data_IF_291543504799
#
_entry.id   IF_291543504799
#
_cell.length_a   1.000
_cell.length_b   1.000
_cell.length_c   1.000
_cell.angle_alpha   90.00
_cell.angle_beta   90.00
_cell.angle_gamma   90.00
#
_symmetry.space_group_name_H-M   'P 1'
#
loop_
_entity.id
_entity.type
_entity.pdbx_description
1 polymer ?
#
# COMPACT_ATOMS: atom_id res chain seq x y z
N UNK A 1 5.06 -7.02 9.11
CA UNK A 1 4.73 -5.87 8.61
C UNK A 1 3.98 -5.18 9.79
N UNK A 2 4.43 -4.23 9.92
CA UNK A 2 3.70 -3.01 11.00
C UNK A 2 2.84 -1.83 10.61
N UNK A 3 1.78 -1.68 11.35
CA UNK A 3 1.13 -0.56 10.88
C UNK A 3 0.48 0.07 12.07
N UNK A 4 1.12 1.18 12.35
CA UNK A 4 0.70 2.09 12.81
C UNK A 4 -0.64 3.19 12.69
N UNK A 5 -1.37 3.27 13.00
CA UNK A 5 -3.00 4.51 12.81
C UNK A 5 -2.21 5.74 13.25
N UNK A 6 -2.52 6.81 12.34
CA UNK A 6 -2.19 8.29 12.36
C UNK A 6 -4.08 8.96 12.24
N UNK A 7 -4.24 8.68 11.89
CA UNK A 7 -5.46 9.31 11.58
C UNK A 7 -6.64 8.41 11.30
N UNK A 8 -7.88 9.01 11.70
CA UNK A 8 -9.05 7.63 10.72
C UNK A 8 -10.01 8.79 11.19
N UNK A 9 -11.33 8.95 10.82
CA UNK A 9 -12.49 9.62 10.62
C UNK A 9 -12.91 9.32 12.42
N UNK A 10 -13.31 10.84 12.71
CA UNK A 10 -13.31 10.92 14.04
C UNK A 10 -14.75 11.30 14.16
N UNK A 11 -15.85 12.23 13.09
CA UNK A 11 -16.58 12.93 13.23
C UNK A 11 -17.71 12.36 11.70
N UNK A 12 -18.84 12.76 12.09
CA UNK A 12 -19.89 12.65 10.75
C UNK A 12 -19.26 13.02 9.45
N UNK A 13 -19.19 12.38 8.40
CA UNK A 13 -18.59 13.27 7.11
C UNK A 13 -17.40 12.92 6.98
N UNK A 14 -16.58 12.68 7.80
CA UNK A 14 -14.96 12.43 7.57
C UNK A 14 -14.18 10.98 6.94
N UNK A 15 -13.54 11.46 6.17
CA UNK A 15 -13.44 9.80 5.18
C UNK A 15 -11.94 9.11 5.28
N UNK A 16 -10.88 10.16 5.87
CA UNK A 16 -9.38 10.27 5.87
C UNK A 16 -8.73 9.09 6.77
N UNK A 17 -8.06 8.53 6.23
CA UNK A 17 -7.48 7.42 6.78
C UNK A 17 -6.03 7.52 6.65
N UNK A 18 -5.13 7.61 7.60
CA UNK A 18 -4.00 7.86 7.51
C UNK A 18 -2.92 6.61 8.42
N UNK A 19 -2.05 5.73 7.49
CA UNK A 19 -1.35 5.20 9.16
C UNK A 19 -0.14 4.87 8.21
N UNK A 20 0.82 4.46 8.78
CA UNK A 20 2.51 4.30 8.96
C UNK A 20 2.19 2.71 8.81
N UNK A 21 2.67 2.42 7.89
CA UNK A 21 3.39 1.18 7.18
C UNK A 21 4.56 0.91 7.25
N UNK A 22 5.01 -0.14 7.71
CA UNK A 22 6.45 -0.65 7.89
C UNK A 22 7.07 -1.88 7.94
N UNK A 23 7.95 -2.26 6.81
CA UNK A 23 7.71 -3.52 6.01
C UNK A 23 9.41 -4.20 6.55
N UNK A 24 9.61 -5.12 7.14
CA UNK A 24 10.84 -5.90 6.95
C UNK A 24 11.55 -6.03 5.12
N UNK A 25 12.90 -6.09 5.41
CA UNK A 25 13.15 -6.98 3.95
C UNK A 25 12.44 -7.84 3.67
N UNK A 26 11.66 -8.19 2.17
CA UNK A 26 11.11 -9.15 2.00
C UNK A 26 9.50 -9.00 1.81
N UNK A 27 9.35 -8.23 2.92
CA UNK A 27 7.66 -8.51 3.66
C UNK A 27 7.16 -7.85 2.50
N UNK A 28 5.99 -8.08 1.94
CA UNK A 28 4.73 -7.08 1.33
C UNK A 28 3.24 -7.57 1.54
N UNK A 29 2.50 -6.89 1.02
CA UNK A 29 0.81 -7.26 1.12
C UNK A 29 0.64 -8.62 0.44
N UNK A 30 -0.29 -9.19 0.69
CA UNK A 30 -1.23 -9.76 -0.53
C UNK A 30 -1.85 -8.84 -1.80
N UNK A 31 -2.25 -9.26 -2.57
CA UNK A 31 -2.59 -8.22 -3.55
C UNK A 31 -4.21 -7.78 -3.27
N UNK A 32 -4.45 -6.51 -3.60
CA UNK A 32 -5.31 -5.97 -2.63
C UNK A 32 -6.34 -4.31 -3.98
N UNK A 33 -7.29 -3.88 -4.04
CA UNK A 33 -7.34 -3.20 -3.94
C UNK A 33 -8.15 -1.98 -3.41
N UNK A 34 -8.22 -0.87 -3.59
CA UNK A 34 -9.32 0.35 -2.46
C UNK A 34 -10.20 0.88 -3.69
N UNK A 35 -11.48 1.14 -2.97
CA UNK A 35 -12.48 1.40 -3.83
C UNK A 35 -12.38 2.75 -3.54
N UNK A 36 -11.94 3.44 -2.97
CA UNK A 36 -11.50 5.35 -3.54
C UNK A 36 -9.83 5.27 -3.91
N UNK A 37 -9.10 4.44 -3.91
CA UNK A 37 -7.99 5.04 -4.45
C UNK A 37 -6.96 4.83 -2.68
N UNK A 38 -5.86 4.94 -3.39
CA UNK A 38 -4.62 4.93 -2.35
C UNK A 38 -3.43 5.88 -3.00
N UNK A 39 -3.15 6.66 -1.81
CA UNK A 39 -1.78 7.48 -1.98
C UNK A 39 -0.74 6.75 -1.13
N UNK A 40 0.28 6.42 -1.47
CA UNK A 40 1.70 6.16 -0.52
C UNK A 40 2.37 7.15 -0.65
N UNK A 41 3.25 7.39 0.34
CA UNK A 41 4.12 8.04 0.42
C UNK A 41 5.56 7.41 0.93
N UNK A 42 6.53 7.34 0.28
CA UNK A 42 7.42 6.24 1.19
C UNK A 42 8.60 7.21 2.13
N UNK A 43 8.87 6.80 3.44
CA UNK A 43 9.69 7.43 4.13
C UNK A 43 11.04 6.88 4.11
N UNK A 44 11.05 5.51 4.64
CA UNK A 44 12.41 5.10 4.84
C UNK A 44 12.73 3.96 3.64
N UNK A 45 13.50 3.68 3.50
CA UNK A 45 13.27 2.42 2.88
C UNK A 45 13.54 2.23 1.33
N UNK A 46 13.25 0.92 1.00
CA UNK A 46 12.76 0.65 -0.76
C UNK A 46 12.16 0.11 -0.42
N UNK A 47 10.99 0.87 -1.51
CA UNK A 47 9.45 -0.03 -1.83
C UNK A 47 9.61 -0.42 -3.21
N UNK A 48 9.17 -1.34 -3.38
CA UNK A 48 8.39 -2.06 -4.37
C UNK A 48 6.65 -2.18 -4.34
N UNK A 49 6.29 -1.80 -5.32
CA UNK A 49 4.82 -1.75 -6.02
C UNK A 49 4.67 -1.94 -7.13
N UNK A 50 3.60 -3.12 -7.15
CA UNK A 50 3.10 -3.19 -8.67
C UNK A 50 1.53 -3.29 -8.79
N UNK A 51 1.33 -3.00 -10.20
CA UNK A 51 -0.03 -2.91 -10.21
C UNK A 51 -0.12 -4.27 -11.25
N UNK A 52 -1.30 -4.91 -10.72
CA UNK A 52 -1.51 -5.91 -11.82
C UNK A 52 -1.71 -6.04 -13.20
N UNK A 53 -0.53 -6.42 -13.58
CA UNK A 53 -0.33 -6.73 -15.33
C UNK A 53 1.15 -5.62 -15.66
N UNK A 54 1.00 -5.22 -15.07
CA UNK A 54 2.16 -3.45 -14.88
C UNK A 54 3.79 -3.95 -14.45
N UNK A 55 4.32 -3.48 -15.19
CA UNK A 55 5.55 -3.30 -14.24
C UNK A 55 6.17 -3.43 -13.10
N UNK A 56 7.07 -4.06 -11.94
CA UNK A 56 7.13 -3.40 -10.27
C UNK A 56 8.10 -2.01 -10.81
N UNK A 57 7.56 -1.46 -9.61
CA UNK A 57 8.48 0.03 -9.93
C UNK A 57 9.01 -0.19 -8.38
N UNK A 58 9.96 0.28 -8.35
CA UNK A 58 11.14 0.77 -7.51
C UNK A 58 10.85 1.90 -6.53
N UNK A 59 10.39 2.57 -5.84
CA UNK A 59 10.54 4.07 -4.91
C UNK A 59 11.49 4.23 -3.65
N UNK A 60 11.67 5.50 -3.59
CA UNK A 60 12.68 5.77 -2.38
C UNK A 60 11.95 6.66 -2.09
N UNK A 61 12.44 7.22 -0.52
CA UNK A 61 12.06 8.37 0.17
C UNK A 61 12.01 9.43 -0.44
N UNK A 62 10.38 10.08 -0.15
CA UNK A 62 10.06 11.52 -0.43
C UNK A 62 9.05 11.14 -2.33
N UNK A 63 9.21 9.82 -2.18
CA UNK A 63 8.43 9.79 -3.88
C UNK A 63 7.12 9.17 -3.09
N UNK A 64 6.02 9.65 -3.73
CA UNK A 64 4.37 9.84 -3.72
C UNK A 64 4.16 8.79 -4.98
N UNK A 65 3.31 7.85 -4.66
CA UNK A 65 2.87 6.66 -5.74
C UNK A 65 1.11 6.61 -5.66
N UNK A 66 0.41 6.76 -6.84
CA UNK A 66 -0.73 6.44 -6.81
C UNK A 66 -1.10 5.52 -7.37
N UNK A 67 -2.25 5.27 -6.47
CA UNK A 67 -3.43 3.45 -6.77
C UNK A 67 -4.53 3.97 -7.24
N UNK A 68 -5.04 4.13 -8.38
CA UNK A 68 -6.32 4.43 -8.41
C UNK A 68 -7.61 3.39 -8.17
N UNK A 69 -8.71 4.04 -7.58
CA UNK A 69 -9.63 3.25 -7.16
C UNK A 69 -9.78 2.05 -8.35
N UNK A 70 -9.93 0.89 -7.41
CA UNK A 70 -10.32 -0.15 -8.21
C UNK A 70 -9.02 -0.88 -8.53
N UNK A 71 -8.01 -0.65 -8.82
CA UNK A 71 -6.41 -1.14 -9.26
C UNK A 71 -6.12 -2.34 -7.92
N UNK A 72 -6.06 -3.49 -8.70
CA UNK A 72 -5.44 -4.07 -7.75
C UNK A 72 -3.50 -4.15 -7.74
N UNK A 73 -3.32 -4.46 -6.50
CA UNK A 73 -1.82 -3.93 -6.53
C UNK A 73 -1.26 -4.76 -5.25
N UNK A 74 -0.22 -4.75 -5.33
CA UNK A 74 0.70 -4.63 -3.74
C UNK A 74 1.54 -4.27 -4.14
N UNK A 75 1.99 -3.87 -2.43
CA UNK A 75 3.02 -3.36 -1.62
C UNK A 75 4.00 -3.41 -0.58
N UNK A 76 5.52 -3.44 -0.78
CA UNK A 76 6.07 -4.24 0.31
C UNK A 76 7.68 -3.24 0.28
N UNK A 77 8.73 -3.88 0.46
CA UNK A 77 10.00 -3.73 0.92
C UNK A 77 10.31 -4.36 -0.15
N UNK A 78 11.69 -4.03 -0.55
CA UNK A 78 12.53 -4.90 -1.91
C UNK A 78 13.28 -5.91 -1.26
N UNK A 79 13.82 -6.61 -1.12
CA UNK A 79 14.54 -8.27 -1.36
C UNK A 79 15.46 -7.86 0.24
N UNK A 80 16.30 -6.49 -0.22
CA UNK A 80 17.66 -6.23 0.88
C UNK A 80 17.16 -5.02 1.56
N UNK A 81 16.00 -4.25 1.52
CA UNK A 81 15.83 -3.25 2.44
C UNK A 81 14.91 -3.57 3.17
N UNK A 82 14.91 -2.85 4.19
CA UNK A 82 13.41 -2.30 4.88
C UNK A 82 12.64 -1.42 3.97
N UNK A 83 11.36 -1.27 5.01
CA UNK A 83 10.82 0.42 3.91
C UNK A 83 9.59 0.71 4.68
N UNK A 84 9.32 1.93 4.87
CA UNK A 84 8.70 2.31 5.38
C UNK A 84 7.46 3.63 4.58
N UNK A 85 6.57 3.39 4.30
CA UNK A 85 5.45 4.48 3.78
C UNK A 85 4.36 5.23 4.73
N UNK A 86 3.77 5.89 4.47
CA UNK A 86 2.43 6.25 5.13
C UNK A 86 1.65 6.06 4.12
N UNK A 87 0.27 5.53 4.27
CA UNK A 87 -0.70 4.88 3.37
C UNK A 87 -1.78 6.15 3.67
N UNK A 88 -2.42 6.45 2.85
CA UNK A 88 -3.40 7.26 2.53
C UNK A 88 -4.62 6.97 1.73
N UNK A 89 -5.78 7.20 2.25
CA UNK A 89 -6.92 6.60 1.48
C UNK A 89 -7.94 6.90 2.28
N UNK A 90 -9.22 7.07 1.49
CA UNK A 90 -10.88 7.63 1.91
C UNK A 90 -11.28 6.19 2.06
N UNK A 91 -12.31 6.21 3.85
CA UNK A 91 -12.84 5.42 4.10
C UNK A 91 -14.18 5.18 3.13
N UNK A 92 -14.75 3.68 2.92
CA UNK A 92 -15.93 3.49 2.23
C UNK A 92 -16.41 2.16 2.90
N UNK A 93 -18.41 2.00 2.44
CA UNK A 93 -18.52 1.02 3.63
C UNK A 93 -19.44 -0.03 1.98
N UNK A 94 -19.41 0.37 0.79
CA UNK A 94 -20.38 0.04 0.22
C UNK A 94 -19.52 0.85 -1.45
N UNK A 95 -18.72 0.18 -1.97
CA UNK A 95 -18.36 -1.54 -1.80
C UNK A 95 -16.77 -1.17 -0.31
N UNK A 96 -16.20 -2.52 0.06
CA UNK A 96 -14.86 -1.70 1.11
C UNK A 96 -13.97 -0.67 0.88
N UNK A 97 -13.62 -0.16 1.80
CA UNK A 97 -12.63 0.64 1.55
C UNK A 97 -11.20 0.22 1.04
N UNK A 98 -10.99 -1.10 1.53
CA UNK A 98 -9.96 -2.52 0.88
C UNK A 98 -11.09 -3.48 0.39
N UNK A 99 -10.26 -3.96 -0.41
CA UNK A 99 -10.84 -5.84 -0.68
C UNK A 99 -9.57 -6.68 -1.06
N UNK A 100 -9.32 -7.58 -0.41
CA UNK A 100 -7.95 -8.47 -0.11
C UNK A 100 -8.03 -9.32 -1.24
N UNK A 101 -6.74 -9.66 -1.58
CA UNK A 101 -7.44 -10.80 -2.53
C UNK A 101 -5.92 -12.42 -2.25
N UNK A 102 -5.70 -12.55 -3.27
CA UNK A 102 -4.47 -13.73 -2.93
C UNK A 102 -3.20 -12.66 -2.32
N UNK A 103 -2.47 -13.88 -1.81
CA UNK A 103 -0.75 -13.41 -1.44
C UNK A 103 -0.25 -13.73 -2.80
N UNK A 104 0.73 -12.28 -2.59
CA UNK A 104 1.55 -12.17 -3.96
C UNK A 104 2.93 -13.22 -3.42
N UNK A 105 3.01 -14.24 -4.81
CA UNK A 105 3.85 -15.55 -4.78
C UNK A 105 5.06 -15.21 -4.79
N UNK A 106 6.53 -15.88 -3.88
CA UNK A 106 7.90 -15.36 -4.33
C UNK A 106 8.18 -15.13 -5.58
N UNK A 107 7.94 -16.02 -6.65
CA UNK A 107 7.77 -15.77 -8.02
C UNK A 107 7.50 -14.38 -8.44
N UNK A 108 6.28 -14.11 -8.48
CA UNK A 108 5.65 -13.06 -8.97
C UNK A 108 6.80 -11.62 -8.24
N UNK A 109 6.80 -11.96 -6.68
CA UNK A 109 7.47 -10.65 -5.83
C UNK A 109 9.09 -10.94 -6.81
N UNK A 110 9.86 -11.68 -7.22
CA UNK A 110 10.88 -11.38 -7.34
C UNK A 110 11.22 -11.86 -9.47
N UNK A 111 10.04 -11.48 -9.73
CA UNK A 111 9.90 -11.48 -11.10
C UNK A 111 10.19 -9.67 -12.15
#
# INVERSE_FOLDING_TARGET
>A
VWLDPIASPREVGQRMVVAKVRFAPGARTAWHSHALGQTLHITQGVAWVQSRGGAKVEAYPGQTLYCPPGEEHWHGASADSFMEHLAMLDTADHPPATTWLEHVTDEEYLS
#
